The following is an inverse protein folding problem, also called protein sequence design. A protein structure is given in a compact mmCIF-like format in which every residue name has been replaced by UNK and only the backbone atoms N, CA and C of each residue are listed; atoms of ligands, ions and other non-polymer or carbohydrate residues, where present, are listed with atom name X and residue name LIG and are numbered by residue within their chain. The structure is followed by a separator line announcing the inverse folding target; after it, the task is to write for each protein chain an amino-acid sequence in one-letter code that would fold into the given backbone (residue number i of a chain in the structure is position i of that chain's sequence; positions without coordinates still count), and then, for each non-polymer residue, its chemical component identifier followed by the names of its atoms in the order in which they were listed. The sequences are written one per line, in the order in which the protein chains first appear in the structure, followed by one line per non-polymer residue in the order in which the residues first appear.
data_IF_554676716867
#
_entry.id   IF_554676716867
#
_cell.length_a   1.000
_cell.length_b   1.000
_cell.length_c   1.000
_cell.angle_alpha   90.00
_cell.angle_beta   90.00
_cell.angle_gamma   90.00
#
_symmetry.space_group_name_H-M   'P 1'
#
loop_
_entity.id
_entity.type
_entity.pdbx_description
1 polymer ?
#
# COMPACT_ATOMS: atom_id res chain seq x y z
N UNK A 1 14.95 11.25 72.04
CA UNK A 1 15.00 9.90 71.17
C UNK A 1 14.22 9.55 70.81
N UNK A 2 14.46 9.64 69.32
CA UNK A 2 13.91 8.60 67.96
C UNK A 2 14.41 9.26 67.10
N UNK A 3 14.99 8.84 65.94
CA UNK A 3 16.07 8.74 64.76
C UNK A 3 14.65 8.86 63.60
N UNK A 4 15.35 10.03 62.28
CA UNK A 4 15.33 9.36 61.10
C UNK A 4 16.27 10.24 60.47
N UNK A 5 17.38 9.61 59.59
CA UNK A 5 18.16 10.15 58.38
C UNK A 5 17.17 10.14 57.44
N UNK A 6 17.25 11.47 56.47
CA UNK A 6 17.02 10.93 54.77
C UNK A 6 17.68 11.77 53.85
N UNK A 7 19.10 11.32 53.52
CA UNK A 7 19.96 11.96 52.42
C UNK A 7 18.62 11.97 51.10
N UNK A 8 19.01 13.40 50.09
CA UNK A 8 19.59 13.11 48.81
C UNK A 8 18.49 12.91 47.32
N UNK A 9 18.24 13.07 47.09
CA UNK A 9 17.82 13.20 45.62
C UNK A 9 17.82 14.14 44.48
N UNK A 10 18.65 14.44 43.62
CA UNK A 10 18.80 15.77 42.13
C UNK A 10 17.93 14.69 41.02
N UNK A 11 16.76 14.96 40.99
CA UNK A 11 16.43 14.29 39.78
C UNK A 11 16.44 15.19 38.64
N UNK A 12 17.40 15.00 37.95
CA UNK A 12 17.74 15.64 36.47
C UNK A 12 16.35 14.82 35.31
N UNK A 13 15.39 15.53 35.19
CA UNK A 13 14.46 14.90 34.60
C UNK A 13 15.13 14.78 33.09
N UNK A 14 15.88 13.53 32.68
CA UNK A 14 16.06 13.69 30.82
C UNK A 14 15.17 13.49 30.03
N UNK A 15 14.95 14.29 29.48
CA UNK A 15 13.45 14.30 28.33
C UNK A 15 14.47 13.82 27.31
N UNK A 16 14.45 12.19 26.90
CA UNK A 16 14.62 11.48 25.95
C UNK A 16 13.30 11.75 25.03
N UNK A 17 13.80 12.74 23.94
CA UNK A 17 13.29 12.79 22.91
C UNK A 17 13.08 11.51 22.30
N UNK A 18 12.29 10.62 21.51
CA UNK A 18 11.70 9.62 21.50
C UNK A 18 12.19 9.97 20.03
N UNK A 19 13.33 9.72 19.33
CA UNK A 19 13.75 10.25 18.21
C UNK A 19 13.23 8.89 17.42
N UNK A 20 11.72 8.47 16.64
CA UNK A 20 11.00 8.15 15.76
C UNK A 20 12.19 8.09 14.63
N UNK A 21 13.18 7.07 14.50
CA UNK A 21 13.93 7.20 13.44
C UNK A 21 12.68 6.23 12.63
N UNK A 22 12.42 7.51 11.93
CA UNK A 22 11.89 7.00 10.38
C UNK A 22 12.72 6.60 9.33
N UNK A 23 13.50 5.08 9.51
CA UNK A 23 13.99 4.11 9.22
C UNK A 23 13.37 4.12 7.61
N UNK A 24 14.20 4.58 7.05
CA UNK A 24 13.81 4.65 5.27
C UNK A 24 12.90 3.74 4.59
N UNK A 25 11.92 4.00 5.34
CA UNK A 25 10.67 3.21 4.60
C UNK A 25 10.10 4.02 3.65
N UNK A 26 10.39 3.23 2.16
CA UNK A 26 9.27 3.89 0.90
C UNK A 26 7.78 3.77 1.27
N UNK A 27 7.29 2.94 1.96
CA UNK A 27 6.09 2.84 2.53
C UNK A 27 5.38 2.64 4.16
N UNK A 28 4.73 3.35 4.30
CA UNK A 28 4.34 3.70 5.72
C UNK A 28 4.05 2.38 6.10
N UNK A 29 3.55 1.40 5.71
CA UNK A 29 3.18 -0.17 6.20
C UNK A 29 4.44 -1.18 5.79
N UNK A 30 5.42 -0.54 5.13
CA UNK A 30 6.14 -1.91 4.38
C UNK A 30 6.99 -2.87 5.50
N UNK A 31 7.14 -4.39 5.12
CA UNK A 31 7.96 -5.00 5.81
C UNK A 31 8.94 -4.26 6.03
N UNK A 32 9.88 -4.62 7.18
CA UNK A 32 10.82 -4.16 7.87
C UNK A 32 12.05 -4.91 7.17
N UNK A 33 12.06 -6.36 6.61
CA UNK A 33 13.05 -6.65 5.68
C UNK A 33 12.53 -7.21 4.71
N UNK A 34 12.89 -7.21 3.48
CA UNK A 34 12.93 -8.11 2.34
C UNK A 34 14.25 -8.35 1.82
N UNK A 35 13.82 -9.93 1.17
CA UNK A 35 14.86 -10.46 0.39
C UNK A 35 15.13 -9.99 -0.87
N UNK A 36 13.34 -9.50 -1.68
CA UNK A 36 13.32 -9.22 -2.88
C UNK A 36 13.22 -7.78 -2.82
N UNK A 37 13.52 -7.19 -4.22
CA UNK A 37 13.25 -5.67 -4.19
C UNK A 37 12.19 -5.29 -4.38
N UNK A 38 11.43 -3.87 -3.90
CA UNK A 38 10.85 -3.64 -4.72
C UNK A 38 9.97 -3.87 -5.26
N UNK A 39 10.78 -3.80 -6.83
CA UNK A 39 10.00 -4.32 -7.81
C UNK A 39 10.00 -5.67 -8.14
N UNK A 40 10.80 -6.05 -7.65
CA UNK A 40 10.33 -7.76 -7.87
C UNK A 40 9.13 -8.36 -6.91
N UNK A 41 9.21 -7.30 -5.98
CA UNK A 41 7.64 -7.80 -5.07
C UNK A 41 6.58 -7.06 -5.86
N UNK A 42 6.50 -5.74 -6.17
CA UNK A 42 5.37 -5.23 -7.49
C UNK A 42 5.39 -6.56 -9.02
N UNK A 43 6.51 -6.57 -9.47
CA UNK A 43 6.01 -7.57 -10.58
C UNK A 43 5.43 -8.96 -10.21
N UNK A 44 3.97 -8.90 -9.71
CA UNK A 44 2.79 -9.85 -9.32
C UNK A 44 1.95 -9.91 -9.96
N UNK A 45 0.72 -10.98 -10.11
CA UNK A 45 -0.22 -10.91 -9.93
C UNK A 45 -1.45 -10.75 -9.26
N UNK A 46 -2.06 -9.33 -8.88
CA UNK A 46 -2.38 -8.65 -7.86
C UNK A 46 -3.92 -8.72 -8.44
N UNK A 47 -5.13 -9.00 -7.34
CA UNK A 47 -6.41 -9.20 -7.16
C UNK A 47 -6.81 -8.51 -6.54
N UNK A 48 -7.81 -7.79 -6.65
CA UNK A 48 -8.39 -7.00 -5.43
C UNK A 48 -9.03 -7.26 -4.43
N UNK A 49 -8.89 -7.29 -3.04
CA UNK A 49 -9.97 -7.82 -2.17
C UNK A 49 -10.59 -6.84 -0.95
N UNK A 50 -10.10 -5.63 -1.02
CA UNK A 50 -10.79 -4.85 -0.47
C UNK A 50 -10.70 -3.40 -1.10
N UNK A 51 -11.31 -2.72 -0.89
CA UNK A 51 -11.77 -0.92 -0.85
C UNK A 51 -12.09 -0.29 -0.05
N UNK A 52 -11.29 0.77 0.54
CA UNK A 52 -11.72 2.13 1.49
C UNK A 52 -12.55 3.29 1.07
N UNK A 53 -13.62 3.94 1.25
CA UNK A 53 -13.22 5.57 0.63
C UNK A 53 -13.06 5.94 1.98
N UNK A 54 -12.39 6.83 2.40
CA UNK A 54 -12.31 7.93 3.18
C UNK A 54 -12.88 6.78 5.06
N UNK A 55 -11.53 5.86 4.69
CA UNK A 55 -11.71 4.88 5.90
C UNK A 55 -12.54 3.93 6.04
N UNK A 56 -14.22 3.92 5.24
CA UNK A 56 -15.20 3.21 5.22
C UNK A 56 -15.25 2.18 3.86
N UNK A 57 -15.14 1.03 4.01
CA UNK A 57 -15.44 -0.51 3.28
C UNK A 57 -16.14 -0.04 2.51
N UNK A 58 -15.88 -0.47 1.18
CA UNK A 58 -16.46 -0.10 0.05
C UNK A 58 -17.15 -1.84 -0.45
N UNK A 59 -18.39 -2.02 -1.09
CA UNK A 59 -18.81 -2.82 -1.54
C UNK A 59 -18.30 -2.78 -3.07
N UNK A 60 -17.41 -4.12 -3.15
CA UNK A 60 -16.85 -4.88 -4.99
C UNK A 60 -17.18 -6.21 -5.00
N UNK A 61 -18.00 -6.78 -4.71
CA UNK A 61 -19.04 -7.57 -4.52
C UNK A 61 -19.26 -7.38 -6.16
N UNK A 62 -19.06 -8.61 -6.96
CA UNK A 62 -19.60 -8.63 -8.45
C UNK A 62 -18.95 -8.32 -9.40
N UNK A 63 -17.63 -8.31 -9.00
CA UNK A 63 -16.59 -8.09 -10.05
C UNK A 63 -15.06 -8.46 -8.99
N UNK A 64 -14.46 -9.39 -10.17
CA UNK A 64 -13.15 -9.52 -9.90
C UNK A 64 -12.26 -8.69 -10.35
N UNK A 65 -11.47 -7.93 -9.74
CA UNK A 65 -10.34 -6.94 -10.59
C UNK A 65 -8.75 -7.40 -10.50
N UNK A 66 -8.57 -7.72 -11.13
CA UNK A 66 -6.87 -8.46 -11.70
C UNK A 66 -6.18 -7.72 -12.39
N UNK A 67 -4.55 -7.34 -11.66
CA UNK A 67 -4.00 -6.85 -11.93
C UNK A 67 -2.24 -7.79 -12.61
N UNK A 68 -2.14 -8.54 -13.98
CA UNK A 68 -0.77 -9.10 -14.02
C UNK A 68 0.02 -7.70 -13.98
N UNK A 69 1.26 -7.79 -13.47
CA UNK A 69 2.31 -6.99 -13.52
C UNK A 69 3.60 -7.40 -13.92
N UNK A 70 4.31 -7.06 -14.80
CA UNK A 70 5.35 -7.50 -15.95
C UNK A 70 6.69 -6.62 -15.02
N UNK A 71 7.60 -7.30 -15.36
CA UNK A 71 9.16 -6.34 -14.85
C UNK A 71 9.24 -6.12 -15.94
N UNK A 72 8.95 -6.16 -17.79
CA UNK A 72 8.97 -5.16 -18.43
C UNK A 72 8.38 -4.07 -18.56
N UNK A 73 7.86 -3.38 -17.40
CA UNK A 73 6.96 -1.95 -16.86
C UNK A 73 5.66 -1.99 -17.58
N UNK A 74 5.10 -3.41 -18.09
CA UNK A 74 4.14 -3.46 -19.10
C UNK A 74 3.08 -3.69 -17.63
N UNK A 75 1.81 -3.81 -17.79
CA UNK A 75 0.56 -4.56 -17.01
C UNK A 75 -0.64 -5.04 -17.70
N UNK A 76 -1.37 -5.80 -17.05
CA UNK A 76 -2.77 -6.25 -17.87
C UNK A 76 -3.63 -6.34 -16.74
N UNK A 77 -4.87 -5.63 -17.41
CA UNK A 77 -5.97 -5.58 -16.19
C UNK A 77 -6.69 -6.52 -16.66
N UNK A 78 -7.63 -7.38 -16.05
CA UNK A 78 -8.70 -8.07 -16.21
C UNK A 78 -9.42 -7.63 -15.45
N UNK A 79 -10.79 -7.88 -15.61
CA UNK A 79 -12.08 -6.98 -14.59
C UNK A 79 -12.97 -8.68 -15.44
N UNK A 80 -13.53 -9.31 -14.31
CA UNK A 80 -14.44 -10.57 -14.55
C UNK A 80 -15.46 -10.16 -13.73
N UNK A 81 -17.00 -10.15 -14.06
CA UNK A 81 -17.83 -10.42 -13.56
C UNK A 81 -19.27 -10.73 -13.92
N UNK A 82 -20.72 -10.51 -13.38
CA UNK A 82 -21.42 -11.22 -14.64
C UNK A 82 -22.79 -9.88 -14.68
N UNK A 83 -23.12 -9.47 -15.32
CA UNK A 83 -24.50 -8.85 -16.49
C UNK A 83 -25.81 -9.65 -16.77
N UNK A 84 -26.77 -9.37 -15.63
CA UNK A 84 -28.39 -10.04 -15.97
C UNK A 84 -27.81 -11.95 -15.81
N UNK A 85 -27.02 -12.50 -14.98
CA UNK A 85 -26.27 -13.50 -14.78
C UNK A 85 -25.17 -14.17 -15.82
N UNK A 86 -24.81 -13.34 -16.88
CA UNK A 86 -24.21 -14.04 -17.61
C UNK A 86 -22.81 -13.27 -17.57
N UNK A 87 -21.69 -14.01 -17.65
CA UNK A 87 -20.05 -13.99 -17.44
C UNK A 87 -19.81 -12.77 -18.33
N UNK A 88 -18.65 -11.85 -17.62
CA UNK A 88 -18.45 -10.25 -18.68
C UNK A 88 -16.99 -10.57 -18.29
N UNK A 89 -16.09 -10.51 -19.33
CA UNK A 89 -14.82 -10.08 -18.88
C UNK A 89 -14.18 -9.01 -19.97
N UNK A 90 -13.33 -8.09 -19.07
CA UNK A 90 -12.91 -7.17 -19.92
C UNK A 90 -11.36 -7.31 -19.92
N UNK A 91 -10.18 -7.20 -20.59
CA UNK A 91 -8.74 -7.69 -20.20
C UNK A 91 -8.33 -6.16 -21.17
N UNK A 92 -7.23 -5.55 -20.33
CA UNK A 92 -7.10 -3.99 -20.74
C UNK A 92 -5.60 -4.02 -20.85
N UNK A 93 -5.04 -3.52 -21.78
CA UNK A 93 -3.29 -3.42 -21.74
C UNK A 93 -2.81 -1.99 -21.01
N UNK A 94 -2.01 -2.29 -20.25
CA UNK A 94 -1.25 -0.87 -19.32
C UNK A 94 0.30 -0.74 -19.49
N UNK A 95 0.84 0.37 -18.50
CA UNK A 95 2.19 0.07 -18.76
C UNK A 95 1.88 0.59 -16.44
N UNK A 96 3.16 0.75 -16.41
CA UNK A 96 3.88 0.90 -14.63
C UNK A 96 4.91 1.46 -14.56
N UNK A 97 5.11 2.23 -13.57
CA UNK A 97 6.35 2.77 -13.20
C UNK A 97 6.61 3.63 -11.83
N UNK A 98 7.68 3.01 -10.99
CA UNK A 98 7.69 3.81 -10.01
C UNK A 98 7.94 5.17 -10.14
N UNK A 99 7.71 6.35 -9.09
CA UNK A 99 7.98 7.65 -9.17
C UNK A 99 8.31 7.97 -7.52
N UNK A 100 8.90 8.99 -7.60
CA UNK A 100 9.14 9.88 -6.31
C UNK A 100 9.76 8.73 -5.21
N UNK A 101 11.08 8.30 -5.99
CA UNK A 101 11.71 7.43 -5.30
C UNK A 101 11.33 5.52 -5.02
N UNK A 102 10.13 5.44 -5.68
CA UNK A 102 9.69 4.20 -5.12
C UNK A 102 7.89 4.27 -4.33
N UNK A 103 8.37 5.54 -3.95
CA UNK A 103 7.16 5.62 -2.84
C UNK A 103 5.69 5.39 -3.84
N UNK A 104 5.73 5.76 -4.78
CA UNK A 104 4.93 6.01 -5.58
C UNK A 104 4.20 5.23 -6.89
N UNK A 105 3.33 4.68 -7.24
CA UNK A 105 3.21 4.12 -8.67
C UNK A 105 2.53 4.44 -9.14
N UNK A 106 2.86 5.02 -10.76
CA UNK A 106 2.35 5.27 -11.65
C UNK A 106 1.22 4.20 -12.66
N UNK A 107 0.17 4.15 -12.72
CA UNK A 107 -0.68 2.80 -13.57
C UNK A 107 -1.00 3.44 -14.83
N UNK A 108 -1.19 3.07 -15.76
CA UNK A 108 -1.45 3.83 -17.01
C UNK A 108 -2.51 2.64 -17.66
N UNK A 109 -3.90 2.65 -18.02
CA UNK A 109 -4.15 1.68 -18.53
C UNK A 109 -5.18 2.46 -19.70
N UNK A 110 -5.36 1.93 -20.46
CA UNK A 110 -6.34 2.55 -22.10
C UNK A 110 -5.26 4.01 -22.27
N UNK A 111 -4.11 4.92 -21.88
CA UNK A 111 -4.13 5.44 -21.87
C UNK A 111 -4.15 6.84 -20.85
N UNK A 112 -4.87 6.29 -19.84
CA UNK A 112 -5.01 7.08 -18.82
C UNK A 112 -4.22 6.37 -17.47
N UNK A 113 -3.80 7.74 -16.78
CA UNK A 113 -2.34 7.84 -15.60
C UNK A 113 -3.08 7.97 -14.61
N UNK A 114 -2.92 7.09 -14.02
CA UNK A 114 -3.28 7.11 -12.22
C UNK A 114 -1.70 7.37 -11.22
N UNK A 115 -1.50 8.09 -10.49
CA UNK A 115 -0.34 8.01 -9.20
C UNK A 115 -1.11 7.41 -8.01
N UNK A 116 -0.72 6.27 -7.83
CA UNK A 116 -1.10 6.14 -6.52
C UNK A 116 -0.04 5.74 -5.31
N UNK A 117 0.05 6.61 -3.98
CA UNK A 117 1.11 5.88 -3.24
C UNK A 117 1.02 4.76 -2.61
N UNK A 118 2.45 4.03 -2.21
CA UNK A 118 2.84 2.57 -2.19
C UNK A 118 2.56 2.76 -0.80
N UNK A 119 1.43 2.18 0.14
CA UNK A 119 1.44 2.23 1.41
C UNK A 119 2.09 1.33 1.62
N UNK A 120 2.08 0.11 1.37
CA UNK A 120 2.42 -1.10 1.48
C UNK A 120 2.55 -2.38 0.40
N UNK A 121 4.07 -2.94 0.06
CA UNK A 121 4.51 -3.55 -0.40
C UNK A 121 5.11 -5.25 -0.52
N UNK A 122 4.15 -5.89 0.33
CA UNK A 122 4.80 -7.39 0.77
C UNK A 122 5.10 -8.30 -0.10
N UNK A 123 5.15 -9.51 0.06
CA UNK A 123 5.48 -10.52 -0.98
C UNK A 123 4.14 -10.77 -1.60
N UNK A 124 2.88 -10.75 -0.97
CA UNK A 124 1.50 -11.16 -1.11
C UNK A 124 0.21 -9.78 -0.77
N UNK A 125 1.00 -9.19 -0.24
CA UNK A 125 0.29 -7.60 0.28
C UNK A 125 0.70 -6.51 -0.57
N UNK A 126 -0.25 -5.76 -1.51
CA UNK A 126 0.06 -4.46 -2.20
C UNK A 126 -1.19 -3.43 -1.59
N UNK A 127 -0.85 -2.40 -1.09
CA UNK A 127 -1.48 -1.74 -0.61
C UNK A 127 -1.80 -0.16 -1.45
N UNK A 128 -2.39 0.31 -1.96
CA UNK A 128 -2.48 1.51 -2.95
C UNK A 128 -3.78 2.27 -2.46
N UNK A 129 -2.84 3.83 -2.88
CA UNK A 129 -3.71 5.16 -1.61
C UNK A 129 -4.01 6.17 -3.02
N UNK A 130 -4.70 6.72 -3.33
CA UNK A 130 -4.82 8.23 -3.76
C UNK A 130 -5.92 9.05 -3.59
N UNK A 131 -5.77 10.00 -3.92
CA UNK A 131 -6.58 11.41 -3.50
C UNK A 131 -7.52 11.46 -4.58
N UNK A 132 -8.64 11.95 -4.44
CA UNK A 132 -9.69 12.13 -5.40
C UNK A 132 -10.81 13.11 -5.14
N UNK A 133 -10.39 14.04 -5.55
CA UNK A 133 -10.56 15.15 -5.02
C UNK A 133 -10.28 15.48 -3.39
N UNK A 134 -11.93 15.31 -2.70
CA UNK A 134 -11.76 15.23 -1.52
C UNK A 134 -11.54 14.15 -0.71
N UNK A 135 -11.59 13.29 -1.48
CA UNK A 135 -12.16 11.74 -1.10
C UNK A 135 -10.12 11.04 -1.00
N UNK A 136 -10.26 10.45 -0.18
CA UNK A 136 -8.94 8.94 -0.10
C UNK A 136 -9.48 8.04 -0.52
N UNK A 137 -9.13 7.15 -1.30
CA UNK A 137 -9.45 5.86 -1.51
C UNK A 137 -8.37 4.90 -1.00
N UNK A 138 -8.43 3.53 -0.44
CA UNK A 138 -7.52 2.40 -0.17
C UNK A 138 -7.73 1.56 -1.12
N UNK A 139 -7.36 0.92 -1.86
CA UNK A 139 -6.96 -0.18 -2.39
C UNK A 139 -6.10 -1.51 -1.85
N UNK A 140 -6.43 -2.84 -1.69
CA UNK A 140 -5.76 -3.93 -1.32
C UNK A 140 -5.86 -4.81 -2.28
N UNK A 141 -4.76 -5.41 -2.26
CA UNK A 141 -4.43 -6.77 -2.65
C UNK A 141 -3.83 -8.09 -2.54
N UNK A 142 -4.49 -8.44 -2.73
CA UNK A 142 -3.54 -9.70 -2.66
C UNK A 142 -2.49 -10.22 -3.76
N UNK A 143 -1.67 -10.72 -3.41
CA UNK A 143 -0.58 -11.64 -4.68
C UNK A 143 -0.34 -13.16 -4.61
N UNK A 144 -0.51 -13.75 -5.63
CA UNK A 144 0.11 -14.92 -6.02
C UNK A 144 1.38 -15.43 -5.83
#
# INVERSE_FOLDING_TARGET
MKTKLIYISILIIAFTTITTQQSCKKGQNDPVISLRTRKDRFTNTWTLTKMEKNGANQDISGSTYTYAVYNSGKLTQTIEGAVFGFPTRSVKDGSWEFVNDEEDVKITIDGSGKTYNVQRLAAKELWLKELSGVNTYVYYFEGN
#
